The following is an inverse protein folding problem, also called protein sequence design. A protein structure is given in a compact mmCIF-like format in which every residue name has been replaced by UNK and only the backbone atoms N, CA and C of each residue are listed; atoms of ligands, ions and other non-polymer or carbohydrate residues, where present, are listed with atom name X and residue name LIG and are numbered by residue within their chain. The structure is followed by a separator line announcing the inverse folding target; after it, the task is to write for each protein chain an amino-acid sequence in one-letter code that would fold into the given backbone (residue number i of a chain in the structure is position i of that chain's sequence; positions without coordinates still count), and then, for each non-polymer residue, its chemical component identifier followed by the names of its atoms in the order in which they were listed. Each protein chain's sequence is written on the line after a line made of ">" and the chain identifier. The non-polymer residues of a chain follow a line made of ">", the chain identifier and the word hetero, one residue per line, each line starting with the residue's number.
data_IF_422885497744
#
_entry.id   IF_422885497744
#
_cell.length_a   1.000
_cell.length_b   1.000
_cell.length_c   1.000
_cell.angle_alpha   90.00
_cell.angle_beta   90.00
_cell.angle_gamma   90.00
#
_symmetry.space_group_name_H-M   'P 1'
#
loop_
_entity.id
_entity.type
_entity.pdbx_description
1 polymer ?
#
# COMPACT_ATOMS: atom_id res chain seq x y z
N UNK A 1 10.00 20.68 28.11
CA UNK A 1 8.90 19.36 28.22
C UNK A 1 9.09 18.48 26.91
N UNK A 2 9.79 19.14 25.70
CA UNK A 2 9.66 18.06 24.59
C UNK A 2 10.81 17.60 24.22
N UNK A 3 11.77 17.61 25.24
CA UNK A 3 13.30 16.88 25.40
C UNK A 3 12.80 15.39 25.69
N UNK A 4 12.35 15.71 27.28
CA UNK A 4 12.03 14.35 27.71
C UNK A 4 11.39 12.89 27.16
N UNK A 5 10.41 13.03 25.90
CA UNK A 5 9.46 12.55 25.38
C UNK A 5 10.14 11.36 24.39
N UNK A 6 11.39 12.36 23.99
CA UNK A 6 12.02 11.48 23.03
C UNK A 6 13.94 10.95 23.48
N UNK A 7 13.37 10.96 25.06
CA UNK A 7 14.67 9.84 25.17
C UNK A 7 13.97 8.53 25.89
N UNK A 8 12.67 9.03 26.39
CA UNK A 8 11.71 7.80 27.10
C UNK A 8 11.41 6.40 25.77
N UNK A 9 11.15 7.57 24.40
CA UNK A 9 11.08 6.58 23.14
C UNK A 9 11.94 5.81 23.14
N UNK A 10 13.38 6.10 23.20
CA UNK A 10 14.46 5.41 22.34
C UNK A 10 14.89 4.39 23.29
N UNK A 11 14.69 4.96 24.95
CA UNK A 11 14.70 3.41 25.88
C UNK A 11 13.73 2.25 25.68
N UNK A 12 12.29 2.66 25.46
CA UNK A 12 11.60 1.77 25.71
C UNK A 12 11.37 0.86 23.94
N UNK A 13 12.33 1.49 22.63
CA UNK A 13 12.35 1.12 22.11
C UNK A 13 13.62 0.07 21.66
N UNK A 14 14.96 0.30 22.76
CA UNK A 14 15.45 -0.77 22.91
C UNK A 14 15.22 -1.86 24.11
N UNK A 15 14.29 -1.87 24.92
CA UNK A 15 13.29 -2.87 25.31
C UNK A 15 12.75 -3.31 24.65
N UNK A 16 11.75 -3.11 23.77
CA UNK A 16 11.08 -3.92 23.56
C UNK A 16 11.47 -4.55 22.04
N UNK A 17 12.95 -3.95 21.50
CA UNK A 17 13.26 -5.12 20.48
C UNK A 17 14.08 -6.12 21.20
N UNK A 18 14.72 -6.20 22.61
CA UNK A 18 15.04 -7.48 23.63
C UNK A 18 14.00 -8.19 23.49
N UNK A 19 13.01 -7.89 24.21
CA UNK A 19 11.65 -9.17 24.08
C UNK A 19 11.01 -9.74 22.88
N UNK A 20 11.11 -8.65 22.05
CA UNK A 20 10.47 -9.31 20.66
C UNK A 20 11.66 -10.12 20.05
N UNK A 21 12.71 -9.96 20.09
CA UNK A 21 13.69 -10.94 19.66
C UNK A 21 13.46 -12.31 19.95
N UNK A 22 13.35 -12.64 21.51
CA UNK A 22 13.44 -13.96 21.93
C UNK A 22 12.75 -15.06 21.80
N UNK A 23 11.11 -13.71 21.69
CA UNK A 23 10.02 -14.85 21.57
C UNK A 23 10.19 -15.07 19.43
N UNK A 24 10.22 -14.42 18.84
CA UNK A 24 10.18 -14.61 17.40
C UNK A 24 11.40 -15.79 17.09
N UNK A 25 12.43 -15.90 17.64
CA UNK A 25 13.73 -16.71 17.46
C UNK A 25 13.39 -17.85 17.76
N UNK A 26 12.19 -18.45 18.44
CA UNK A 26 11.76 -19.75 18.60
C UNK A 26 10.56 -20.44 17.94
N UNK A 27 9.92 -19.62 16.81
CA UNK A 27 9.01 -20.12 16.56
C UNK A 27 9.10 -19.94 14.77
N UNK A 28 10.64 -19.68 14.26
CA UNK A 28 11.10 -19.28 13.20
C UNK A 28 12.12 -20.30 12.39
N UNK A 29 12.46 -21.42 13.58
CA UNK A 29 13.37 -22.44 12.62
C UNK A 29 12.51 -23.74 12.34
N UNK A 30 11.05 -23.56 12.09
CA UNK A 30 10.67 -24.51 11.59
C UNK A 30 9.96 -23.99 9.85
N UNK A 31 10.44 -22.63 8.89
CA UNK A 31 9.86 -22.64 8.33
C UNK A 31 11.04 -21.97 7.15
N UNK A 32 12.59 -23.06 7.40
CA UNK A 32 13.38 -22.80 6.29
C UNK A 32 12.74 -23.24 5.10
N UNK A 33 11.91 -22.74 3.72
CA UNK A 33 11.84 -23.23 2.39
C UNK A 33 12.35 -21.94 1.72
N UNK A 34 13.41 -22.03 0.92
CA UNK A 34 14.03 -21.60 0.04
C UNK A 34 13.07 -20.29 -0.95
N UNK A 35 13.78 -19.45 -1.27
CA UNK A 35 13.49 -18.32 -2.07
C UNK A 35 12.89 -17.54 -2.52
N UNK A 36 13.04 -16.14 -1.68
CA UNK A 36 12.56 -15.10 -1.90
C UNK A 36 12.90 -13.71 -1.23
N UNK A 37 14.42 -14.12 -0.50
CA UNK A 37 14.43 -13.43 0.96
C UNK A 37 14.91 -12.42 1.20
N UNK A 38 14.90 -11.65 -0.22
CA UNK A 38 15.74 -9.89 -0.43
C UNK A 38 15.36 -9.48 -0.27
N UNK A 39 14.04 -9.02 -1.37
CA UNK A 39 12.61 -7.98 -0.80
C UNK A 39 12.03 -8.30 0.75
N UNK A 40 11.78 -8.88 1.23
CA UNK A 40 11.04 -9.08 2.31
C UNK A 40 11.50 -7.94 3.12
N UNK A 41 12.79 -8.11 3.84
CA UNK A 41 12.95 -6.61 5.08
C UNK A 41 12.58 -5.62 4.66
N UNK A 42 12.76 -5.27 3.40
CA UNK A 42 12.87 -3.95 2.77
C UNK A 42 10.84 -3.47 3.38
N UNK A 43 10.20 -4.23 3.13
CA UNK A 43 8.64 -4.28 3.21
C UNK A 43 7.86 -4.31 4.39
N UNK A 44 8.99 -5.05 5.17
CA UNK A 44 8.82 -5.11 6.68
C UNK A 44 8.76 -3.47 7.26
N UNK A 45 9.71 -2.77 7.38
CA UNK A 45 9.85 -1.36 8.03
C UNK A 45 8.63 -0.48 7.39
N UNK A 46 8.66 -0.06 6.27
CA UNK A 46 7.44 0.53 6.28
C UNK A 46 6.29 -0.34 6.21
N UNK A 47 5.52 -1.76 6.24
CA UNK A 47 4.57 -1.66 7.20
C UNK A 47 4.44 -1.61 8.52
N UNK A 48 5.34 -1.74 9.18
CA UNK A 48 5.67 -1.69 10.42
C UNK A 48 5.32 -0.37 11.28
N UNK A 49 6.04 0.65 10.27
CA UNK A 49 5.83 1.97 10.17
C UNK A 49 4.34 2.77 10.11
N UNK A 50 3.67 1.58 9.56
CA UNK A 50 2.45 2.18 8.71
C UNK A 50 1.21 1.53 10.07
N UNK A 51 1.92 0.29 10.69
CA UNK A 51 0.99 0.13 11.74
C UNK A 51 0.99 1.32 13.13
N UNK A 52 2.61 1.40 12.88
CA UNK A 52 2.90 2.26 14.25
C UNK A 52 1.62 3.34 14.23
N UNK A 53 2.11 4.09 12.71
CA UNK A 53 1.19 5.17 12.38
C UNK A 53 -0.25 5.27 12.29
N UNK A 54 -0.60 4.32 12.08
CA UNK A 54 -2.20 4.30 12.00
C UNK A 54 -3.04 3.50 13.67
N UNK A 55 -1.89 3.06 14.84
CA UNK A 55 -2.53 2.02 16.04
C UNK A 55 -2.79 3.70 16.75
N UNK A 56 -4.10 3.81 17.75
CA UNK A 56 -4.41 4.01 18.67
C UNK A 56 -4.37 3.74 19.87
N UNK A 57 -4.65 3.81 20.80
CA UNK A 57 -5.06 3.73 22.52
C UNK A 57 -6.34 2.78 22.44
N UNK A 58 -5.82 1.65 23.03
CA UNK A 58 -6.92 0.46 22.67
C UNK A 58 -7.05 -0.22 21.47
N UNK A 59 -6.47 -0.19 20.43
CA UNK A 59 -6.71 -1.37 19.61
C UNK A 59 -5.39 -2.26 19.69
N UNK A 60 -6.00 -3.37 19.41
CA UNK A 60 -5.10 -4.64 19.11
C UNK A 60 -4.19 -4.65 17.95
N UNK A 61 -3.24 -5.07 17.83
CA UNK A 61 -2.08 -5.53 17.28
C UNK A 61 -2.26 -7.07 16.43
N UNK A 62 -1.87 -7.18 15.65
CA UNK A 62 -1.67 -8.90 15.20
C UNK A 62 -2.64 -9.57 16.04
N UNK A 63 -4.17 -9.26 15.61
CA UNK A 63 -5.23 -10.04 16.41
C UNK A 63 -6.03 -10.85 15.52
N UNK A 64 -6.13 -11.76 16.13
CA UNK A 64 -6.59 -13.22 15.68
C UNK A 64 -8.43 -12.99 15.53
N UNK A 65 -8.89 -12.78 14.47
CA UNK A 65 -10.16 -12.87 13.69
C UNK A 65 -10.71 -13.72 13.23
N UNK A 66 -11.80 -14.43 13.31
CA UNK A 66 -11.95 -15.86 12.39
C UNK A 66 -10.40 -16.92 11.45
N UNK A 67 -10.05 -16.89 12.48
CA UNK A 67 -8.60 -17.76 11.89
C UNK A 67 -7.71 -17.03 11.32
N UNK A 68 -7.70 -15.27 11.24
CA UNK A 68 -6.86 -14.72 10.40
C UNK A 68 -6.34 -13.84 11.37
N UNK A 69 -5.21 -13.55 11.22
CA UNK A 69 -4.52 -12.61 11.49
C UNK A 69 -4.84 -11.16 10.94
N UNK A 70 -4.80 -10.18 11.92
CA UNK A 70 -5.72 -8.98 11.72
C UNK A 70 -4.26 -7.71 12.12
N UNK A 71 -3.71 -6.98 11.16
CA UNK A 71 -2.69 -6.10 11.36
C UNK A 71 -3.30 -5.42 12.52
N UNK A 72 -4.58 -4.48 12.19
CA UNK A 72 -5.22 -3.34 13.45
C UNK A 72 -6.45 -4.06 13.76
N UNK A 73 -6.97 -4.22 15.18
CA UNK A 73 -8.36 -4.27 15.52
C UNK A 73 -9.04 -3.63 16.35
N UNK A 74 -9.85 -1.86 15.33
CA UNK A 74 -9.42 -0.63 16.24
C UNK A 74 -10.56 -1.47 17.57
N UNK A 75 -10.60 -0.24 18.53
CA UNK A 75 -11.52 -0.80 19.42
C UNK A 75 -13.06 -0.66 19.64
N UNK A 76 -13.46 0.41 18.58
CA UNK A 76 -14.61 0.16 17.85
C UNK A 76 -14.97 -1.21 16.93
N UNK A 77 -14.11 -2.16 16.53
CA UNK A 77 -14.03 -3.40 16.05
C UNK A 77 -14.41 -3.16 14.56
N UNK A 78 -13.29 -2.08 14.32
CA UNK A 78 -13.29 -1.98 12.56
C UNK A 78 -11.71 -2.69 12.60
N UNK A 79 -11.70 -3.45 11.86
CA UNK A 79 -10.49 -4.91 11.42
C UNK A 79 -9.90 -3.34 10.23
N UNK A 80 -8.45 -3.47 10.38
CA UNK A 80 -7.94 -2.42 9.15
C UNK A 80 -6.17 -3.40 9.48
N UNK A 81 -6.08 -3.65 7.88
CA UNK A 81 -5.45 -4.51 7.49
C UNK A 81 -4.09 -3.41 6.37
N UNK A 82 -2.96 -3.65 6.54
CA UNK A 82 -2.07 -2.81 5.76
C UNK A 82 -1.33 -3.63 4.86
N UNK A 83 -1.55 -3.02 3.63
CA UNK A 83 -0.97 -3.89 2.42
C UNK A 83 -0.40 -2.86 1.71
N UNK A 84 0.99 -2.94 1.73
CA UNK A 84 2.06 -2.28 0.59
C UNK A 84 2.17 -2.63 -0.64
N UNK A 85 1.86 -4.49 -1.29
CA UNK A 85 1.36 -3.86 -2.57
C UNK A 85 1.05 -5.34 -2.48
N UNK A 86 0.47 -5.51 -3.68
CA UNK A 86 -0.59 -6.84 -3.94
C UNK A 86 -1.75 -7.00 -3.56
N UNK A 87 -2.80 -6.11 -3.36
CA UNK A 87 -3.73 -5.97 -3.22
C UNK A 87 -4.09 -7.56 -3.39
N UNK A 88 -4.06 -8.43 -4.45
CA UNK A 88 -4.73 -9.24 -5.01
C UNK A 88 -4.56 -10.43 -3.67
N UNK A 89 -3.41 -10.65 -3.36
CA UNK A 89 -3.38 -11.52 -1.89
C UNK A 89 -4.56 -10.94 -1.02
N UNK A 90 -4.89 -9.95 -0.77
CA UNK A 90 -5.28 -10.15 0.50
C UNK A 90 -6.93 -10.32 0.44
N UNK A 91 -7.10 -9.64 -0.54
CA UNK A 91 -9.09 -9.64 -1.37
C UNK A 91 -9.74 -10.68 -0.70
N UNK A 92 -9.27 -12.17 -1.09
CA UNK A 92 -10.20 -13.08 -0.50
C UNK A 92 -10.38 -13.01 1.16
N UNK A 93 -9.17 -12.78 1.84
CA UNK A 93 -9.38 -12.42 3.06
C UNK A 93 -10.38 -11.34 3.69
N UNK A 94 -10.22 -10.52 2.98
CA UNK A 94 -11.30 -8.83 3.39
C UNK A 94 -12.61 -9.16 2.86
N UNK A 95 -12.54 -9.62 1.63
CA UNK A 95 -14.27 -9.78 1.13
C UNK A 95 -14.80 -11.28 2.05
N UNK A 96 -14.23 -11.96 2.64
CA UNK A 96 -14.80 -13.35 3.78
C UNK A 96 -15.44 -12.37 4.90
N UNK A 97 -14.05 -11.86 5.18
CA UNK A 97 -14.18 -11.04 6.47
C UNK A 97 -15.88 -10.03 6.45
N UNK A 98 -15.93 -9.14 5.36
CA UNK A 98 -16.77 -8.20 5.10
C UNK A 98 -17.82 -8.87 4.59
N UNK A 99 -18.33 -9.98 4.52
CA UNK A 99 -19.34 -10.75 3.96
C UNK A 99 -19.99 -11.59 5.55
N UNK A 100 -18.84 -11.51 6.93
CA UNK A 100 -19.41 -12.27 7.68
C UNK A 100 -19.86 -10.98 9.04
N UNK A 101 -20.19 -9.40 7.83
CA UNK A 101 -20.45 -8.19 8.46
C UNK A 101 -19.83 -7.73 9.50
N UNK A 102 -17.99 -7.69 9.37
CA UNK A 102 -16.97 -7.24 9.69
C UNK A 102 -17.14 -5.79 9.01
N UNK A 103 -16.92 -4.37 9.78
CA UNK A 103 -16.26 -3.49 9.01
C UNK A 103 -14.75 -3.51 8.64
N UNK A 104 -14.27 -3.54 7.29
CA UNK A 104 -12.67 -3.74 6.88
C UNK A 104 -12.26 -2.51 6.67
N UNK A 105 -11.46 -1.88 6.95
CA UNK A 105 -10.45 -1.14 6.25
C UNK A 105 -9.05 -1.61 5.38
N UNK A 106 -8.80 -1.52 4.74
CA UNK A 106 -7.46 -1.52 3.29
C UNK A 106 -7.12 -0.80 3.25
N UNK A 107 -5.79 -0.86 3.75
CA UNK A 107 -4.92 0.93 4.03
C UNK A 107 -3.83 0.31 2.92
N UNK A 108 -3.57 1.49 1.41
CA UNK A 108 -2.53 1.11 0.79
C UNK A 108 -1.50 2.14 0.52
N UNK A 109 -0.37 2.34 1.01
CA UNK A 109 0.34 3.55 0.82
C UNK A 109 0.90 3.43 -0.89
N UNK A 110 1.04 4.90 -0.78
CA UNK A 110 1.47 5.11 -2.04
C UNK A 110 2.57 6.12 -2.08
N UNK A 111 3.97 6.03 -2.50
CA UNK A 111 4.90 6.95 -2.28
C UNK A 111 4.83 7.81 -3.18
N UNK A 112 4.13 9.19 -2.48
CA UNK A 112 3.97 10.20 -3.46
C UNK A 112 5.48 10.76 -3.45
N UNK A 113 6.47 10.71 -2.37
CA UNK A 113 7.99 11.07 -2.36
C UNK A 113 8.69 9.75 -1.86
N UNK A 114 10.10 9.76 -2.37
CA UNK A 114 10.81 8.95 -2.10
C UNK A 114 12.26 9.66 -1.97
N UNK A 115 13.22 9.59 -0.39
CA UNK A 115 14.27 9.32 -0.73
C UNK A 115 15.24 8.22 -0.86
N UNK A 116 16.38 8.41 -1.90
CA UNK A 116 17.18 7.18 -1.65
C UNK A 116 18.10 7.88 -1.04
N UNK A 117 18.84 6.80 -0.12
CA UNK A 117 19.94 6.24 0.53
C UNK A 117 20.93 5.57 0.39
N UNK A 118 21.65 5.88 -0.26
CA UNK A 118 22.43 4.94 -0.15
C UNK A 118 24.10 4.66 0.79
N UNK A 119 24.25 3.24 1.22
CA UNK A 119 25.44 2.69 1.97
C UNK A 119 26.30 2.45 1.34
N UNK A 120 27.34 2.43 2.00
CA UNK A 120 28.85 1.33 1.89
C UNK A 120 28.12 0.69 2.41
N UNK A 121 29.01 -0.58 1.50
CA UNK A 121 28.58 -1.94 2.20
C UNK A 121 29.37 -2.87 3.00
N UNK A 122 30.84 -1.92 3.49
CA UNK A 122 31.45 -2.44 4.60
C UNK A 122 31.29 -1.79 5.69
N UNK A 123 30.98 -0.46 5.61
CA UNK A 123 30.99 0.61 6.93
C UNK A 123 29.44 0.61 6.95
N UNK A 124 28.91 0.73 6.45
CA UNK A 124 27.02 0.63 6.50
C UNK A 124 27.05 2.47 6.58
N UNK A 125 27.98 3.33 6.33
CA UNK A 125 27.96 4.68 6.12
C UNK A 125 27.14 5.29 5.20
N UNK A 126 26.06 6.26 4.99
CA UNK A 126 25.77 6.90 4.47
C UNK A 126 26.18 7.48 3.41
N UNK A 127 26.38 7.26 2.28
CA UNK A 127 27.31 7.82 1.16
C UNK A 127 26.93 8.84 0.01
N UNK A 128 25.75 8.67 -0.12
CA UNK A 128 24.32 9.75 -0.47
C UNK A 128 23.10 9.79 0.22
N UNK A 129 22.29 10.78 -0.07
CA UNK A 129 20.98 10.69 0.12
C UNK A 129 20.32 11.60 -0.97
N UNK A 130 19.36 11.19 -2.16
CA UNK A 130 18.79 12.01 -2.89
C UNK A 130 17.17 11.79 -3.23
N UNK A 131 16.69 13.12 -4.01
CA UNK A 131 15.08 12.75 -3.99
C UNK A 131 14.86 11.80 -4.90
N UNK A 132 13.87 10.77 -5.34
CA UNK A 132 13.58 10.15 -6.49
C UNK A 132 13.28 10.89 -7.10
N UNK A 133 13.06 10.73 -8.65
CA UNK A 133 12.35 11.60 -9.63
C UNK A 133 10.70 10.70 -9.57
N UNK A 134 10.93 9.44 -9.35
CA UNK A 134 9.57 8.96 -9.11
C UNK A 134 8.59 9.47 -8.16
N UNK A 135 7.50 9.67 -8.60
CA UNK A 135 6.29 9.88 -7.61
C UNK A 135 5.12 9.29 -8.33
N UNK A 136 4.57 8.70 -6.83
CA UNK A 136 2.84 8.32 -6.85
C UNK A 136 2.34 9.57 -6.93
N UNK A 137 1.12 8.91 -7.50
CA UNK A 137 -0.46 9.93 -7.19
C UNK A 137 -1.46 8.96 -7.02
N UNK A 138 -2.43 9.55 -6.76
CA UNK A 138 -3.86 8.55 -6.53
C UNK A 138 -4.42 7.83 -7.25
N UNK A 139 -4.33 7.95 -8.51
CA UNK A 139 -4.25 6.84 -9.62
C UNK A 139 -3.75 5.65 -9.80
N UNK A 140 -1.91 5.97 -8.88
CA UNK A 140 -1.99 4.54 -8.57
C UNK A 140 -2.21 3.63 -8.05
N UNK A 141 -3.09 3.59 -7.12
CA UNK A 141 -3.87 2.73 -6.45
C UNK A 141 -4.75 1.66 -7.09
N UNK A 142 -5.15 2.00 -8.35
CA UNK A 142 -5.37 1.40 -9.57
C UNK A 142 -4.21 0.11 -10.36
N UNK A 143 -3.15 0.47 -9.76
CA UNK A 143 -2.21 -0.66 -10.51
C UNK A 143 -2.47 -1.88 -9.64
N UNK A 144 -3.08 -1.70 -8.35
CA UNK A 144 -2.84 -2.47 -7.86
C UNK A 144 -4.59 -3.07 -7.82
N UNK A 145 -5.70 -2.53 -7.45
CA UNK A 145 -6.69 -2.64 -7.19
C UNK A 145 -7.30 -3.77 -8.79
N UNK A 146 -6.68 -3.51 -9.91
CA UNK A 146 -6.80 -4.30 -11.04
C UNK A 146 -6.48 -5.70 -10.47
N UNK A 147 -5.66 -5.88 -9.98
CA UNK A 147 -5.96 -7.85 -8.89
C UNK A 147 -7.09 -7.69 -7.96
N UNK A 148 -7.38 -6.84 -7.13
CA UNK A 148 -8.67 -6.93 -6.33
C UNK A 148 -9.90 -6.13 -6.84
N UNK A 149 -10.32 -6.09 -7.96
CA UNK A 149 -11.37 -5.14 -7.85
C UNK A 149 -12.51 -5.00 -7.36
N UNK A 150 -12.87 -6.50 -6.80
CA UNK A 150 -14.39 -6.76 -5.78
C UNK A 150 -14.00 -5.54 -4.82
N UNK A 151 -13.28 -5.22 -4.49
CA UNK A 151 -13.35 -4.77 -2.90
C UNK A 151 -13.70 -3.17 -3.46
N UNK A 152 -13.69 -2.73 -4.59
CA UNK A 152 -14.47 -1.35 -4.70
C UNK A 152 -16.05 -1.47 -4.68
N UNK A 153 -16.78 -2.92 -4.90
CA UNK A 153 -18.09 -3.35 -5.13
C UNK A 153 -18.74 -3.72 -3.36
N UNK A 154 -17.55 -3.93 -2.55
CA UNK A 154 -17.76 -4.48 -1.55
C UNK A 154 -18.26 -4.05 -0.34
N UNK A 155 -19.62 -4.42 0.17
CA UNK A 155 -20.22 -3.97 1.47
C UNK A 155 -19.23 -3.95 2.35
N UNK A 156 -19.36 -2.94 3.80
CA UNK A 156 -18.47 -3.18 4.54
C UNK A 156 -17.15 -2.78 4.45
N UNK A 157 -16.70 -2.73 2.84
CA UNK A 157 -14.88 -2.50 2.73
C UNK A 157 -14.88 -0.98 2.68
N UNK A 158 -13.67 -0.32 3.37
CA UNK A 158 -12.98 1.02 2.95
C UNK A 158 -11.80 0.52 2.32
N UNK A 159 -11.70 1.41 0.92
CA UNK A 159 -9.99 0.99 0.99
C UNK A 159 -9.68 2.55 0.54
N UNK A 160 -8.29 2.33 1.75
CA UNK A 160 -7.67 4.10 2.06
C UNK A 160 -6.46 3.92 1.08
N UNK A 161 -6.54 5.07 0.45
CA UNK A 161 -5.10 5.58 -0.14
C UNK A 161 -4.29 6.26 1.17
N UNK A 162 -3.16 5.86 1.14
CA UNK A 162 -2.28 6.82 1.92
C UNK A 162 -1.07 7.41 1.42
N UNK A 163 -1.02 8.77 0.64
CA UNK A 163 0.17 9.49 0.38
C UNK A 163 1.69 9.52 1.07
N UNK A 164 2.38 9.03 1.04
CA UNK A 164 3.51 8.84 1.63
C UNK A 164 4.72 9.13 1.42
N UNK A 165 5.28 9.95 2.21
CA UNK A 165 7.07 10.05 1.82
C UNK A 165 7.58 8.64 2.14
N UNK A 166 8.45 7.94 1.57
CA UNK A 166 9.28 6.91 2.16
C UNK A 166 10.97 7.12 2.21
N UNK A 167 11.79 6.41 2.76
CA UNK A 167 13.45 6.19 2.44
C UNK A 167 13.85 4.62 2.00
N UNK A 168 14.13 4.89 0.52
CA UNK A 168 14.69 3.42 0.06
C UNK A 168 15.95 3.63 0.39
N UNK A 169 16.42 2.75 1.60
CA UNK A 169 17.91 2.35 1.88
C UNK A 169 18.30 1.48 0.76
N UNK A 170 19.56 1.57 -0.13
CA UNK A 170 20.32 0.69 -0.82
C UNK A 170 21.47 0.44 -0.40
N UNK A 171 22.49 -0.62 -0.95
CA UNK A 171 23.89 -0.78 -0.97
C UNK A 171 24.19 -1.65 -2.40
N UNK A 172 25.75 -1.28 -2.56
CA UNK A 172 25.66 -2.08 -3.75
C UNK A 172 27.03 -3.39 -3.43
N UNK A 173 26.56 -4.47 -2.74
CA UNK A 173 27.30 -5.60 -2.06
C UNK A 173 27.66 -6.45 -3.36
N UNK A 174 27.11 -6.03 -4.80
CA UNK A 174 27.11 -6.61 -5.94
C UNK A 174 26.12 -8.23 -5.73
N UNK A 175 24.94 -8.29 -4.60
CA UNK A 175 24.08 -9.11 -4.87
C UNK A 175 23.03 -8.85 -5.32
N UNK A 176 22.91 -7.43 -5.23
CA UNK A 176 21.80 -6.78 -6.45
C UNK A 176 21.81 -7.29 -7.83
N UNK A 177 20.63 -7.58 -8.33
CA UNK A 177 20.15 -8.17 -10.17
C UNK A 177 21.06 -6.86 -10.87
N UNK A 178 21.52 -7.51 -12.22
CA UNK A 178 22.37 -6.90 -13.18
C UNK A 178 21.66 -6.05 -13.48
N UNK A 179 20.58 -5.81 -13.57
CA UNK A 179 19.30 -4.84 -14.45
C UNK A 179 19.49 -3.19 -13.48
N UNK A 180 20.20 -3.76 -12.26
CA UNK A 180 19.82 -2.61 -11.49
C UNK A 180 22.12 -1.98 -11.20
N UNK A 181 22.39 -2.56 -11.64
CA UNK A 181 24.13 -2.87 -11.64
C UNK A 181 24.44 -3.30 -10.10
N UNK A 182 24.36 -3.83 -9.66
CA UNK A 182 24.29 -4.72 -8.44
C UNK A 182 23.88 -3.98 -7.49
N UNK A 183 22.74 -3.14 -7.34
CA UNK A 183 22.38 -2.20 -6.30
C UNK A 183 21.01 -3.26 -6.13
N UNK A 184 21.32 -2.88 -4.12
CA UNK A 184 20.28 -3.95 -4.16
C UNK A 184 19.28 -2.85 -2.76
N UNK A 185 18.34 -3.00 -2.31
CA UNK A 185 17.34 -2.60 -1.82
C UNK A 185 17.55 -3.06 0.03
N UNK A 186 17.88 -2.70 0.97
CA UNK A 186 18.37 -3.17 2.35
C UNK A 186 17.17 -2.86 2.85
N UNK A 187 16.17 -1.55 2.87
CA UNK A 187 15.44 -1.53 3.87
C UNK A 187 14.39 -0.65 2.99
N UNK A 188 12.92 -0.34 3.38
CA UNK A 188 12.24 0.78 3.24
C UNK A 188 11.40 1.35 4.34
N UNK A 189 11.57 2.40 4.64
CA UNK A 189 11.21 3.31 5.99
C UNK A 189 10.31 4.16 5.71
N UNK A 190 9.06 4.54 6.68
CA UNK A 190 7.67 5.31 6.76
C UNK A 190 8.66 6.62 7.31
N UNK A 191 9.06 7.61 6.40
CA UNK A 191 9.32 9.13 6.91
C UNK A 191 8.38 10.22 6.78
N UNK A 192 6.83 9.63 6.65
CA UNK A 192 5.71 10.38 6.89
C UNK A 192 4.94 10.31 6.27
N UNK A 193 3.56 10.41 6.37
CA UNK A 193 2.21 10.61 5.70
C UNK A 193 1.80 11.90 5.43
N UNK A 194 1.52 11.69 4.01
CA UNK A 194 1.48 13.96 3.37
C UNK A 194 -0.36 13.94 3.31
N UNK A 195 -0.78 12.78 3.03
CA UNK A 195 -2.15 12.95 2.98
C UNK A 195 -2.99 11.51 2.86
N UNK A 196 -3.97 11.45 3.58
CA UNK A 196 -5.18 9.96 2.77
C UNK A 196 -6.55 10.85 2.25
N UNK A 197 -7.11 9.44 1.46
CA UNK A 197 -8.15 9.54 1.28
C UNK A 197 -8.89 8.29 1.50
N UNK A 198 -9.83 7.74 2.03
CA UNK A 198 -10.87 6.61 1.61
C UNK A 198 -11.74 6.99 0.55
N UNK A 199 -11.77 5.83 0.43
CA UNK A 199 -12.89 5.20 -1.08
C UNK A 199 -13.75 4.11 -0.30
N UNK A 200 -15.13 3.77 -0.28
CA UNK A 200 -16.16 3.09 0.40
C UNK A 200 -17.32 3.72 -0.79
N UNK A 201 -17.79 4.51 -0.51
CA UNK A 201 -19.14 4.73 -1.36
C UNK A 201 -18.80 5.02 -3.13
N UNK A 202 -20.00 4.77 -3.90
CA UNK A 202 -19.92 4.97 -5.31
C UNK A 202 -20.05 6.67 -5.77
N UNK A 203 -19.96 7.38 -4.98
CA UNK A 203 -19.43 8.67 -5.56
C UNK A 203 -18.20 8.72 -5.20
N UNK A 204 -17.55 7.91 -4.31
CA UNK A 204 -16.52 8.23 -3.76
C UNK A 204 -15.45 7.38 -4.93
N UNK A 205 -15.92 6.86 -5.27
CA UNK A 205 -14.79 6.00 -6.64
C UNK A 205 -15.44 6.51 -8.04
N UNK A 206 -16.25 7.25 -8.53
CA UNK A 206 -17.05 7.70 -9.42
C UNK A 206 -15.97 9.20 -9.22
N UNK A 207 -15.58 9.51 -8.58
CA UNK A 207 -14.78 10.74 -8.25
C UNK A 207 -13.17 11.20 -9.32
N UNK A 208 -13.14 9.42 -9.45
CA UNK A 208 -11.96 9.30 -10.77
C UNK A 208 -12.39 9.41 -12.22
N UNK A 209 -13.82 9.91 -12.64
CA UNK A 209 -14.26 10.23 -13.55
C UNK A 209 -14.62 11.66 -13.31
N UNK A 210 -14.04 12.48 -14.31
CA UNK A 210 -14.46 14.08 -13.95
C UNK A 210 -15.56 14.33 -14.55
N UNK A 211 -16.81 15.05 -14.31
CA UNK A 211 -17.72 15.45 -14.20
C UNK A 211 -18.25 15.86 -15.70
N UNK A 212 -17.10 16.86 -15.74
CA UNK A 212 -16.81 17.52 -17.64
C UNK A 212 -16.51 16.42 -18.80
N UNK A 213 -16.11 15.35 -18.44
CA UNK A 213 -16.47 14.55 -19.37
C UNK A 213 -17.35 13.60 -20.19
N UNK A 214 -17.79 13.84 -21.18
CA UNK A 214 -18.92 13.59 -21.68
C UNK A 214 -18.48 12.24 -22.24
N UNK A 215 -19.98 11.46 -21.58
CA UNK A 215 -19.92 10.05 -22.02
C UNK A 215 -20.81 9.99 -23.97
N UNK A 216 -20.39 8.54 -24.54
CA UNK A 216 -19.41 7.54 -24.05
C UNK A 216 -18.21 8.10 -24.11
N UNK A 217 -17.12 7.79 -22.95
CA UNK A 217 -15.30 7.98 -23.68
C UNK A 217 -14.65 6.85 -23.69
N UNK A 218 -13.32 6.90 -24.04
CA UNK A 218 -12.34 6.25 -24.39
C UNK A 218 -11.42 6.26 -23.14
N UNK A 219 -10.80 5.22 -23.07
CA UNK A 219 -9.24 5.15 -22.02
C UNK A 219 -8.51 6.44 -22.28
N UNK A 220 -8.22 6.68 -24.01
CA UNK A 220 -7.39 7.67 -24.13
C UNK A 220 -8.15 9.48 -23.97
N UNK A 221 -9.62 9.83 -24.11
CA UNK A 221 -9.90 10.79 -23.57
C UNK A 221 -9.85 11.12 -22.04
N UNK A 222 -10.00 9.47 -21.07
CA UNK A 222 -10.18 9.89 -19.77
C UNK A 222 -8.71 10.20 -19.59
N UNK A 223 -7.66 9.63 -20.35
CA UNK A 223 -5.98 9.61 -20.07
C UNK A 223 -5.73 11.13 -19.84
N UNK A 224 -6.16 11.84 -21.09
CA UNK A 224 -5.73 13.16 -21.58
C UNK A 224 -6.67 14.02 -20.46
N UNK A 225 -7.75 13.57 -20.04
CA UNK A 225 -8.39 14.80 -19.42
C UNK A 225 -8.22 15.00 -17.68
N UNK A 226 -7.56 13.52 -17.62
CA UNK A 226 -6.72 13.18 -16.23
C UNK A 226 -5.26 13.77 -15.71
N UNK A 227 -4.78 13.90 -17.19
CA UNK A 227 -2.83 13.99 -17.39
C UNK A 227 -2.69 12.93 -17.02
N UNK A 228 -3.05 11.55 -17.24
CA UNK A 228 -2.37 10.20 -17.09
C UNK A 228 -2.53 9.62 -18.77
N UNK A 229 -1.34 8.41 -18.38
CA UNK A 229 -0.94 7.42 -19.68
C UNK A 229 -2.20 7.03 -20.02
N UNK A 230 -2.88 6.59 -20.47
CA UNK A 230 -3.70 5.21 -21.31
C UNK A 230 -4.19 4.29 -20.84
N UNK A 231 -2.73 3.35 -20.37
CA UNK A 231 -2.69 2.62 -19.65
C UNK A 231 -3.24 2.59 -18.24
N UNK A 232 -2.96 3.30 -17.83
CA UNK A 232 -3.52 4.01 -16.13
C UNK A 232 -4.81 4.26 -16.31
N UNK A 233 -5.27 5.01 -17.29
CA UNK A 233 -6.93 5.39 -17.35
C UNK A 233 -7.64 3.60 -17.60
N UNK A 234 -7.07 2.95 -18.24
CA UNK A 234 -7.61 1.25 -18.94
C UNK A 234 -7.66 0.90 -17.65
N UNK A 235 -6.94 1.03 -16.66
CA UNK A 235 -6.78 -0.17 -15.40
C UNK A 235 -8.23 0.52 -14.45
N UNK A 236 -8.62 2.25 -14.62
CA UNK A 236 -8.95 2.62 -13.52
C UNK A 236 -10.48 2.53 -14.21
N UNK A 237 -10.76 2.70 -15.78
CA UNK A 237 -11.85 2.08 -16.22
C UNK A 237 -12.44 0.86 -15.75
N UNK A 238 -11.39 -0.20 -16.24
CA UNK A 238 -11.59 -1.68 -15.87
C UNK A 238 -12.16 -2.15 -14.27
N UNK A 239 -11.37 -1.41 -13.57
CA UNK A 239 -11.71 -1.84 -12.15
C UNK A 239 -13.21 -1.41 -11.55
N UNK A 240 -13.85 -0.03 -12.17
CA UNK A 240 -14.98 0.38 -12.15
C UNK A 240 -15.84 -0.53 -12.54
N UNK A 241 -15.73 -1.09 -14.13
CA UNK A 241 -16.58 -1.66 -14.75
C UNK A 241 -16.90 -3.20 -13.97
N UNK A 242 -15.42 -3.57 -13.54
CA UNK A 242 -15.65 -5.37 -12.63
C UNK A 242 -16.63 -4.34 -11.52
N UNK A 243 -16.54 -3.42 -10.86
CA UNK A 243 -17.14 -3.09 -9.67
C UNK A 243 -18.63 -2.60 -10.01
N UNK A 244 -19.06 -2.57 -11.42
CA UNK A 244 -20.65 -2.14 -11.68
C UNK A 244 -20.57 -0.85 -11.48
N UNK A 245 -19.26 -0.14 -11.68
CA UNK A 245 -19.97 1.39 -11.50
C UNK A 245 -19.78 2.19 -12.41
N UNK A 246 -19.40 1.36 -13.82
CA UNK A 246 -19.33 1.78 -15.60
C UNK A 246 -19.82 0.63 -16.24
N UNK A 247 -20.09 0.71 -17.21
CA UNK A 247 -20.67 -0.08 -18.61
C UNK A 247 -19.72 0.20 -19.56
N UNK A 248 -19.67 -1.01 -20.29
CA UNK A 248 -19.29 -0.89 -21.40
C UNK A 248 -20.26 -0.50 -22.55
N UNK A 249 -20.37 0.82 -22.78
CA UNK A 249 -21.08 1.84 -23.79
C UNK A 249 -20.88 1.28 -25.19
N UNK A 250 -20.18 -0.12 -25.64
CA UNK A 250 -19.85 0.01 -27.30
C UNK A 250 -18.25 0.12 -27.68
N UNK A 251 -18.22 0.92 -28.71
CA UNK A 251 -16.86 1.42 -29.67
C UNK A 251 -16.66 2.53 -29.53
N UNK A 252 -15.50 3.59 -29.88
CA UNK A 252 -15.20 4.64 -30.97
C UNK A 252 -14.31 4.71 -31.67
N UNK A 253 -14.55 4.65 -33.06
CA UNK A 253 -13.15 3.54 -34.07
C UNK A 253 -12.77 2.14 -33.42
N UNK A 254 -11.69 1.82 -32.79
CA UNK A 254 -11.43 0.80 -32.68
C UNK A 254 -11.21 0.78 -30.95
N UNK A 255 -11.35 1.85 -30.14
CA UNK A 255 -11.43 1.78 -28.67
C UNK A 255 -12.42 1.37 -27.68
N UNK A 256 -12.75 0.49 -26.85
CA UNK A 256 -13.98 0.35 -25.95
C UNK A 256 -14.06 2.07 -25.49
N UNK A 257 -16.02 2.42 -25.32
CA UNK A 257 -16.30 2.89 -24.93
C UNK A 257 -16.82 2.89 -23.57
N UNK A 258 -16.90 3.56 -23.02
CA UNK A 258 -17.47 3.58 -21.73
C UNK A 258 -18.72 4.50 -21.00
N UNK A 259 -19.45 4.10 -20.16
CA UNK A 259 -20.39 5.13 -19.64
C UNK A 259 -20.97 4.92 -18.03
N UNK A 260 -21.41 5.50 -16.88
CA UNK A 260 -21.87 5.71 -16.42
C UNK A 260 -23.56 4.17 -16.05
N UNK A 261 -23.22 2.99 -14.96
CA UNK A 261 -23.54 1.98 -15.19
C UNK A 261 -24.76 2.64 -14.43
#
# INVERSE_FOLDING_TARGET
>A
VRFHVFLVRRLLRQFWNFFASSYILETMEGFAAEKEGINLYAEYSLHEGLKEYLASPGDRLEAPIEGKVIDLVRAGGELVEVQTRQLGKIAGKVLALAAKGYKVRVVHPIEAERLLRRLDPATEEVLSTRKSPKRGDLYALFDELVHAPGLIAARNVTVEALLVRSVETKTRDGTGSWRRKGDRTVDRELAGVMSSRSFRTKSQWLSFIPKDLPAPWTSAALGEKLGIKPERARKILYCLCRAGLLVEAGKIGRAKAYANA
#
